data_IF_536648201273
#
_entry.id   IF_536648201273
#
_cell.length_a   1.000
_cell.length_b   1.000
_cell.length_c   1.000
_cell.angle_alpha   90.00
_cell.angle_beta   90.00
_cell.angle_gamma   90.00
#
_symmetry.space_group_name_H-M   'P 1'
#
loop_
_entity.id
_entity.type
_entity.pdbx_description
1 polymer ?
#
# COMPACT_ATOMS: atom_id res chain seq x y z
N UNK A 1 -35.23 46.11 -39.88
CA UNK A 1 -35.04 44.68 -39.95
C UNK A 1 -33.85 44.58 -39.14
N UNK A 2 -34.01 43.92 -37.94
CA UNK A 2 -32.70 43.55 -37.06
C UNK A 2 -32.34 42.03 -37.08
N UNK A 3 -31.55 42.27 -37.70
CA UNK A 3 -30.38 40.79 -37.76
C UNK A 3 -29.69 40.23 -36.18
N UNK A 4 -30.17 39.41 -35.48
CA UNK A 4 -29.90 38.44 -34.65
C UNK A 4 -28.32 38.02 -35.14
N UNK A 5 -27.32 38.62 -34.20
CA UNK A 5 -26.14 37.39 -34.68
C UNK A 5 -26.08 36.04 -33.36
N UNK A 6 -26.62 34.82 -33.83
CA UNK A 6 -26.25 33.76 -32.98
C UNK A 6 -24.93 33.58 -32.94
N UNK A 7 -24.29 33.90 -32.18
CA UNK A 7 -23.07 33.16 -31.38
C UNK A 7 -22.67 32.20 -30.91
N UNK A 8 -22.31 31.04 -31.36
CA UNK A 8 -22.09 29.55 -31.52
C UNK A 8 -20.63 29.33 -30.88
N UNK A 9 -20.53 28.89 -29.40
CA UNK A 9 -19.36 28.64 -28.89
C UNK A 9 -19.21 27.45 -28.33
N UNK A 10 -18.31 26.92 -29.42
CA UNK A 10 -18.10 25.63 -29.55
C UNK A 10 -16.74 25.45 -28.31
N UNK A 11 -16.67 25.05 -27.16
CA UNK A 11 -15.44 24.95 -26.58
C UNK A 11 -15.51 23.12 -26.73
N UNK A 12 -14.09 23.32 -27.10
CA UNK A 12 -13.39 22.11 -27.51
C UNK A 12 -12.69 21.60 -25.84
N UNK A 13 -13.28 20.87 -25.25
CA UNK A 13 -12.99 20.10 -24.14
C UNK A 13 -11.51 19.25 -24.70
N UNK A 14 -10.57 19.40 -23.96
CA UNK A 14 -9.82 18.46 -23.85
C UNK A 14 -9.81 17.43 -22.81
N UNK A 15 -10.42 16.32 -23.00
CA UNK A 15 -10.57 15.47 -22.04
C UNK A 15 -9.30 15.06 -22.11
N UNK A 16 -7.95 15.29 -21.22
CA UNK A 16 -6.55 14.09 -20.76
C UNK A 16 -7.16 12.90 -20.79
N UNK A 17 -7.31 12.00 -21.39
CA UNK A 17 -7.01 10.86 -21.08
C UNK A 17 -6.11 10.51 -20.15
N UNK A 18 -5.90 10.57 -18.84
CA UNK A 18 -5.22 10.05 -18.18
C UNK A 18 -4.91 8.23 -18.06
N UNK A 19 -4.16 7.63 -18.35
CA UNK A 19 -3.83 6.35 -18.27
C UNK A 19 -4.50 5.88 -16.90
N UNK A 20 -5.21 4.54 -16.76
CA UNK A 20 -5.49 3.95 -15.64
C UNK A 20 -4.44 4.23 -14.76
N UNK A 21 -4.60 3.86 -13.65
CA UNK A 21 -4.19 3.72 -12.45
C UNK A 21 -2.28 4.14 -12.44
N UNK A 22 -2.41 5.33 -12.84
CA UNK A 22 -1.04 6.22 -12.76
C UNK A 22 -1.10 7.13 -11.17
N UNK A 23 0.02 6.73 -10.40
CA UNK A 23 0.39 7.04 -9.10
C UNK A 23 1.33 8.40 -9.33
N UNK A 24 0.52 9.55 -8.58
CA UNK A 24 1.96 10.52 -8.62
C UNK A 24 2.33 10.99 -7.71
N UNK A 25 1.62 10.34 -6.74
CA UNK A 25 2.11 10.93 -5.07
C UNK A 25 2.12 9.95 -4.61
N UNK A 26 3.09 9.05 -3.54
CA UNK A 26 3.63 8.48 -2.45
C UNK A 26 3.82 9.61 -1.25
N UNK A 27 3.43 9.20 -0.36
CA UNK A 27 3.42 9.59 1.24
C UNK A 27 4.07 8.55 1.62
N UNK A 28 5.50 9.42 2.62
CA UNK A 28 6.12 8.24 2.83
C UNK A 28 6.57 9.27 4.55
N UNK A 29 7.25 8.82 5.66
CA UNK A 29 7.86 8.92 6.68
C UNK A 29 9.41 8.25 6.64
N UNK A 30 10.22 9.11 7.81
CA UNK A 30 11.56 8.19 7.53
C UNK A 30 11.69 7.67 9.06
N UNK A 31 11.81 6.55 8.83
CA UNK A 31 12.60 5.34 10.23
C UNK A 31 14.34 5.66 10.23
N UNK A 32 14.54 5.69 11.41
CA UNK A 32 16.03 4.99 11.72
C UNK A 32 16.16 3.84 11.13
N UNK A 33 17.17 3.81 9.87
CA UNK A 33 17.84 2.59 9.95
C UNK A 33 18.60 1.63 10.60
N UNK A 34 18.97 0.56 10.26
CA UNK A 34 19.77 -0.38 11.23
C UNK A 34 21.43 -0.48 10.65
N UNK A 35 22.00 0.12 11.65
CA UNK A 35 23.47 0.07 10.90
C UNK A 35 23.84 -1.75 10.53
N UNK A 36 24.31 -1.90 9.41
CA UNK A 36 25.35 -2.80 9.54
C UNK A 36 26.65 -3.26 8.64
N UNK A 37 27.79 -3.92 8.93
CA UNK A 37 28.80 -3.69 7.92
C UNK A 37 29.16 -5.18 7.41
N UNK A 38 29.45 -5.17 6.33
CA UNK A 38 30.32 -6.30 5.67
C UNK A 38 31.37 -6.34 4.76
N UNK A 39 32.57 -6.79 4.74
CA UNK A 39 33.55 -6.65 3.62
C UNK A 39 33.64 -7.99 2.53
N UNK A 40 33.44 -8.07 1.44
CA UNK A 40 33.62 -8.75 0.35
C UNK A 40 34.11 -8.05 -0.99
N UNK A 41 35.44 -9.25 -1.87
CA UNK A 41 36.36 -8.38 -3.10
C UNK A 41 36.88 -7.33 -2.46
N UNK A 42 37.43 -6.86 -1.28
CA UNK A 42 38.56 -5.79 -1.23
C UNK A 42 37.41 -4.47 -0.49
N UNK A 43 36.04 -4.70 -0.87
CA UNK A 43 35.02 -3.70 -0.58
C UNK A 43 34.26 -3.79 0.92
N UNK A 44 34.69 -2.51 1.71
CA UNK A 44 33.31 -2.71 3.16
C UNK A 44 32.30 -1.88 2.33
N UNK A 45 31.22 -2.53 2.51
CA UNK A 45 29.99 -2.32 2.66
C UNK A 45 28.91 -1.83 3.81
N UNK A 46 28.48 -0.34 3.95
CA UNK A 46 28.24 0.17 4.79
C UNK A 46 26.58 0.11 4.87
N UNK A 47 26.05 0.02 5.78
CA UNK A 47 24.14 -0.14 4.94
C UNK A 47 23.52 0.68 6.22
N UNK A 48 22.47 1.62 6.18
CA UNK A 48 21.80 2.11 7.53
C UNK A 48 22.80 3.58 7.60
N UNK A 49 23.54 3.64 7.18
CA UNK A 49 24.03 4.96 7.05
C UNK A 49 23.24 6.33 7.11
N UNK A 50 21.79 6.25 6.61
CA UNK A 50 20.68 7.50 6.54
C UNK A 50 19.39 6.41 7.08
N UNK A 51 18.61 6.47 6.42
CA UNK A 51 17.08 6.70 6.76
C UNK A 51 16.37 5.94 5.94
N UNK A 52 15.92 4.71 6.55
CA UNK A 52 14.61 3.89 5.64
C UNK A 52 13.65 5.00 5.52
N UNK A 53 13.18 5.22 4.05
CA UNK A 53 12.05 5.50 3.59
C UNK A 53 10.86 4.76 3.51
N UNK A 54 9.49 5.18 4.44
CA UNK A 54 9.07 4.04 4.89
C UNK A 54 7.33 4.92 4.37
N UNK A 55 6.72 3.92 3.23
CA UNK A 55 5.34 3.99 2.45
C UNK A 55 4.57 4.36 3.85
N UNK A 56 3.30 5.40 3.45
CA UNK A 56 2.27 5.67 4.78
C UNK A 56 0.69 5.30 3.60
N UNK A 57 1.31 5.84 2.36
CA UNK A 57 -0.10 5.78 1.35
C UNK A 57 0.33 6.56 0.30
N UNK A 58 -0.81 6.63 -0.51
CA UNK A 58 -0.37 7.54 -1.75
C UNK A 58 -1.77 8.78 -2.39
N UNK A 59 -1.64 9.20 -2.74
CA UNK A 59 -2.67 9.87 -4.00
C UNK A 59 -3.11 8.92 -5.66
N UNK A 60 -4.12 8.72 -5.50
CA UNK A 60 -4.85 8.87 -6.89
C UNK A 60 -5.94 9.42 -7.61
N UNK A 61 -6.54 9.70 -8.46
CA UNK A 61 -7.09 10.85 -9.10
C UNK A 61 -7.70 11.72 -7.63
N UNK A 62 -6.39 12.26 -6.83
CA UNK A 62 -6.43 13.71 -6.01
C UNK A 62 -7.61 13.09 -4.65
N UNK A 63 -7.26 11.43 -4.28
CA UNK A 63 -7.94 10.93 -3.12
C UNK A 63 -6.52 10.43 -2.62
N UNK A 64 -6.65 10.46 -1.15
CA UNK A 64 -5.97 9.45 -0.57
C UNK A 64 -6.17 8.52 -0.27
N UNK A 65 -5.15 7.26 -0.68
CA UNK A 65 -5.21 5.74 -0.19
C UNK A 65 -4.06 5.88 0.99
N UNK A 66 -4.31 5.03 1.67
CA UNK A 66 -3.72 4.42 3.27
C UNK A 66 -3.68 3.21 2.86
N UNK A 67 -2.78 2.62 3.90
CA UNK A 67 -2.11 1.16 3.75
C UNK A 67 -3.25 0.53 4.85
N UNK A 68 -3.28 -0.55 4.69
CA UNK A 68 -4.08 -1.25 5.66
C UNK A 68 -3.36 -2.51 6.28
N UNK A 69 -3.21 -2.54 7.37
CA UNK A 69 -1.97 -3.21 7.75
C UNK A 69 -2.43 -5.11 7.96
N UNK A 70 -1.74 -5.45 6.73
CA UNK A 70 -1.12 -6.86 6.73
C UNK A 70 0.29 -7.19 6.97
N UNK A 71 -0.28 -8.55 7.36
CA UNK A 71 1.25 -9.26 8.27
C UNK A 71 0.99 -10.93 6.91
N UNK A 72 1.41 -10.06 5.24
CA UNK A 72 1.33 -11.09 4.21
C UNK A 72 2.39 -12.04 4.45
N UNK A 73 2.02 -13.50 4.24
CA UNK A 73 3.25 -14.20 3.80
C UNK A 73 3.58 -14.10 2.40
N UNK A 74 5.11 -13.59 2.23
CA UNK A 74 6.10 -14.17 0.93
C UNK A 74 6.57 -15.26 0.04
N UNK A 75 6.12 -15.76 -0.95
CA UNK A 75 6.57 -16.75 -1.14
C UNK A 75 7.32 -16.79 -2.51
N UNK A 76 8.37 -16.72 -2.83
CA UNK A 76 9.15 -16.55 -3.74
C UNK A 76 9.41 -17.63 -5.07
N UNK A 77 8.63 -17.81 -6.05
CA UNK A 77 8.61 -19.41 -6.76
C UNK A 77 9.50 -19.45 -7.65
N UNK A 78 10.36 -20.55 -7.59
CA UNK A 78 11.63 -20.69 -8.35
C UNK A 78 11.67 -22.21 -9.14
N UNK A 79 12.16 -21.91 -10.04
CA UNK A 79 12.32 -22.80 -10.71
C UNK A 79 13.64 -23.04 -12.19
N UNK A 80 14.61 -24.01 -10.94
CA UNK A 80 15.45 -24.05 -11.38
C UNK A 80 16.34 -24.67 -13.05
N UNK A 81 17.30 -24.46 -13.65
CA UNK A 81 17.42 -24.26 -14.59
C UNK A 81 19.09 -24.27 -15.49
N UNK A 82 19.54 -24.08 -16.35
CA UNK A 82 20.76 -23.90 -16.75
C UNK A 82 21.27 -22.76 -16.52
N UNK A 83 20.67 -22.16 -16.28
CA UNK A 83 21.52 -20.31 -16.51
C UNK A 83 21.31 -19.76 -14.82
N UNK A 84 20.56 -20.25 -14.24
CA UNK A 84 20.05 -19.74 -12.74
C UNK A 84 19.86 -21.15 -11.29
N UNK A 85 20.42 -21.42 -10.15
CA UNK A 85 19.96 -22.11 -9.35
C UNK A 85 19.83 -21.83 -8.28
N UNK A 86 18.95 -22.11 -7.21
CA UNK A 86 18.84 -21.69 -5.82
C UNK A 86 18.48 -20.39 -5.21
N UNK A 87 18.86 -19.77 -4.37
CA UNK A 87 18.36 -18.23 -4.70
C UNK A 87 19.45 -17.35 -4.66
N UNK A 88 19.50 -17.13 -5.84
CA UNK A 88 19.85 -15.91 -6.52
C UNK A 88 19.20 -14.73 -6.08
N UNK A 89 20.27 -13.49 -5.67
CA UNK A 89 19.53 -12.41 -5.34
C UNK A 89 20.09 -10.84 -6.13
N UNK A 90 19.54 -9.88 -6.50
CA UNK A 90 19.36 -8.68 -6.84
C UNK A 90 18.88 -7.85 -6.21
N UNK A 91 19.19 -6.49 -6.03
CA UNK A 91 18.47 -5.58 -4.97
C UNK A 91 19.06 -3.78 -5.61
N UNK A 92 18.87 -2.89 -5.20
CA UNK A 92 19.29 -1.73 -5.90
C UNK A 92 18.45 -0.92 -3.92
N UNK A 93 19.48 -0.02 -3.75
CA UNK A 93 19.71 0.83 -2.66
C UNK A 93 19.87 1.76 -2.87
N UNK A 94 19.50 2.97 -1.89
CA UNK A 94 19.47 4.56 -2.43
C UNK A 94 20.88 4.55 -1.44
N UNK A 95 21.52 5.04 -2.72
CA UNK A 95 23.10 5.67 -1.34
C UNK A 95 22.68 6.58 -0.70
N UNK A 96 23.50 6.81 0.35
CA UNK A 96 24.10 7.78 1.39
C UNK A 96 24.74 8.91 1.19
N UNK A 97 23.71 10.21 1.16
CA UNK A 97 24.26 11.28 1.07
C UNK A 97 24.83 12.22 -0.59
N UNK A 98 24.12 11.72 -1.40
CA UNK A 98 25.00 12.05 -2.44
C UNK A 98 26.49 11.58 -3.03
N UNK A 99 26.98 10.89 -1.82
CA UNK A 99 28.06 10.13 -1.81
C UNK A 99 28.44 9.49 -2.84
N UNK A 100 29.67 10.04 -3.34
CA UNK A 100 30.45 9.04 -4.22
C UNK A 100 30.72 7.84 -4.61
N UNK A 101 30.36 7.38 -2.60
CA UNK A 101 31.03 6.39 -2.21
C UNK A 101 30.04 5.44 -2.61
N UNK A 102 29.88 4.20 -3.75
CA UNK A 102 28.65 3.32 -3.56
C UNK A 102 29.12 1.89 -2.88
N UNK A 103 29.54 2.21 -1.61
CA UNK A 103 29.78 1.24 -0.27
C UNK A 103 28.55 1.68 0.93
N UNK A 104 28.30 3.28 0.40
CA UNK A 104 27.87 3.56 1.56
C UNK A 104 26.24 3.52 0.94
N UNK A 105 25.18 2.65 1.76
CA UNK A 105 23.58 2.92 1.78
C UNK A 105 22.79 3.45 2.97
N UNK A 106 22.11 4.25 2.26
CA UNK A 106 21.24 4.50 3.24
C UNK A 106 20.35 3.89 3.94
N UNK A 107 19.31 2.79 3.48
CA UNK A 107 18.40 2.20 4.38
C UNK A 107 19.12 0.84 4.76
N UNK A 108 18.24 0.18 5.41
CA UNK A 108 18.78 -1.15 6.67
C UNK A 108 18.89 -2.48 5.04
N UNK A 109 19.86 -3.27 5.76
CA UNK A 109 19.87 -3.80 5.30
C UNK A 109 18.87 -5.43 5.03
N UNK A 110 18.31 -5.79 4.22
CA UNK A 110 17.70 -7.06 4.26
C UNK A 110 18.60 -8.46 4.29
N UNK A 111 19.07 -8.22 5.33
CA UNK A 111 20.07 -9.53 6.03
C UNK A 111 20.09 -10.67 5.55
N UNK A 112 21.36 -11.36 4.91
CA UNK A 112 20.61 -12.21 3.63
C UNK A 112 21.00 -12.37 2.32
N UNK A 113 20.08 -10.96 1.84
CA UNK A 113 19.99 -10.94 0.71
C UNK A 113 18.19 -11.40 0.68
N UNK A 114 17.60 -11.40 1.78
CA UNK A 114 16.31 -11.66 1.82
C UNK A 114 15.38 -11.05 0.78
N UNK A 115 15.20 -11.55 0.05
CA UNK A 115 14.01 -10.25 -1.29
C UNK A 115 12.58 -10.29 -1.03
N UNK A 116 11.96 -11.86 0.04
CA UNK A 116 11.07 -11.85 0.57
C UNK A 116 10.94 -10.61 1.54
N UNK A 117 11.95 -10.53 2.53
CA UNK A 117 11.63 -8.99 3.12
C UNK A 117 11.72 -7.76 2.76
N UNK A 118 12.36 -7.82 1.41
CA UNK A 118 12.47 -6.75 0.90
C UNK A 118 11.27 -5.87 0.31
N UNK A 119 10.33 -7.08 -0.53
CA UNK A 119 9.24 -6.83 -0.98
C UNK A 119 8.21 -6.68 0.00
N UNK A 120 7.80 -7.29 1.36
CA UNK A 120 6.91 -7.64 2.22
C UNK A 120 7.19 -6.61 2.99
N UNK A 121 8.22 -5.75 3.15
CA UNK A 121 8.10 -4.81 4.23
C UNK A 121 7.72 -3.07 3.43
N UNK A 122 7.73 -2.04 4.12
CA UNK A 122 7.33 -0.87 3.90
C UNK A 122 8.23 -0.18 3.23
N UNK A 123 9.53 -0.16 3.28
CA UNK A 123 10.61 0.14 2.81
C UNK A 123 11.02 0.70 1.45
N UNK A 124 11.02 1.93 0.90
CA UNK A 124 10.22 2.61 -0.53
C UNK A 124 11.97 2.42 -1.20
N UNK A 125 12.39 2.55 -0.17
CA UNK A 125 14.29 3.35 -0.82
C UNK A 125 15.19 1.98 -0.65
N UNK A 126 14.77 0.68 -1.38
CA UNK A 126 15.29 -0.49 -2.21
C UNK A 126 14.40 -1.13 -2.19
N UNK A 127 14.75 -1.90 -3.35
CA UNK A 127 13.97 -2.95 -4.06
C UNK A 127 14.53 -4.24 -5.06
N UNK A 128 13.58 -5.09 -5.54
CA UNK A 128 14.36 -6.06 -6.21
C UNK A 128 15.26 -5.34 -7.64
N UNK A 129 16.25 -6.12 -8.17
CA UNK A 129 16.94 -5.75 -9.50
C UNK A 129 16.90 -6.88 -10.35
N UNK A 130 16.21 -7.45 -11.01
CA UNK A 130 15.74 -7.45 -12.78
C UNK A 130 15.28 -9.14 -12.17
N UNK A 131 14.06 -9.16 -11.67
CA UNK A 131 13.31 -9.99 -10.50
C UNK A 131 12.60 -10.93 -10.87
N UNK A 132 12.39 -10.91 -12.72
CA UNK A 132 11.99 -12.08 -13.34
C UNK A 132 13.00 -12.63 -14.53
N UNK A 133 14.09 -12.02 -14.62
CA UNK A 133 14.87 -12.39 -15.37
C UNK A 133 15.41 -13.82 -15.42
N UNK A 134 15.26 -14.88 -16.42
CA UNK A 134 15.59 -15.86 -16.95
C UNK A 134 16.55 -16.22 -17.57
N UNK A 135 16.98 -15.24 -18.24
CA UNK A 135 17.89 -15.77 -19.73
C UNK A 135 19.22 -15.02 -19.45
N UNK A 136 20.19 -15.92 -19.99
CA UNK A 136 21.83 -15.78 -19.97
C UNK A 136 21.88 -14.51 -21.37
N UNK A 137 22.37 -13.35 -20.71
CA UNK A 137 22.96 -12.69 -21.63
C UNK A 137 24.13 -12.09 -21.69
N UNK A 138 24.90 -12.24 -20.45
CA UNK A 138 25.97 -12.38 -19.96
C UNK A 138 26.81 -10.75 -19.43
N UNK A 139 25.09 -10.03 -18.75
CA UNK A 139 25.51 -8.70 -18.47
C UNK A 139 24.99 -8.74 -17.39
N UNK A 140 24.11 -9.35 -16.86
CA UNK A 140 23.16 -9.90 -15.36
C UNK A 140 22.83 -11.10 -14.83
N UNK A 141 22.68 -11.28 -13.67
CA UNK A 141 22.49 -12.75 -13.29
C UNK A 141 20.86 -12.95 -12.83
N UNK A 142 20.44 -13.94 -13.51
CA UNK A 142 19.58 -14.39 -13.95
C UNK A 142 19.17 -15.08 -12.64
N UNK A 143 17.29 -14.88 -12.17
CA UNK A 143 16.73 -15.20 -10.81
C UNK A 143 16.08 -16.65 -10.59
N UNK A 144 16.16 -17.43 -11.50
CA UNK A 144 15.17 -18.54 -11.33
C UNK A 144 13.90 -18.00 -10.96
N UNK A 145 13.31 -16.87 -10.74
CA UNK A 145 12.31 -16.50 -10.16
C UNK A 145 10.81 -16.69 -11.28
N UNK A 146 9.59 -17.65 -11.16
CA UNK A 146 8.60 -17.64 -12.34
C UNK A 146 7.79 -16.66 -11.79
N UNK A 147 7.54 -16.73 -10.38
CA UNK A 147 6.53 -15.78 -9.75
C UNK A 147 6.51 -15.77 -8.38
N UNK A 148 5.44 -14.33 -7.59
CA UNK A 148 5.91 -14.18 -6.36
C UNK A 148 4.15 -14.11 -5.81
N UNK A 149 4.49 -14.81 -4.52
CA UNK A 149 3.22 -14.39 -4.37
C UNK A 149 2.97 -13.48 -2.83
N UNK A 150 2.00 -13.12 -2.54
CA UNK A 150 1.73 -12.17 -1.49
C UNK A 150 0.22 -12.41 -0.81
N UNK A 151 0.60 -13.33 -0.17
CA UNK A 151 -0.37 -14.39 0.60
C UNK A 151 -0.82 -13.59 2.07
N UNK A 152 -2.13 -13.31 1.60
CA UNK A 152 -2.67 -13.16 3.24
C UNK A 152 -3.67 -14.16 3.75
N UNK A 153 -3.13 -15.20 4.93
CA UNK A 153 -3.10 -16.19 5.37
C UNK A 153 -4.53 -15.88 5.54
N UNK A 154 -5.15 -14.73 6.32
CA UNK A 154 -6.40 -14.46 7.10
C UNK A 154 -7.61 -14.45 5.99
N UNK A 155 -7.24 -14.57 4.97
CA UNK A 155 -7.92 -12.65 3.69
C UNK A 155 -8.50 -11.78 3.67
N UNK A 156 -8.69 -11.51 2.60
CA UNK A 156 -9.05 -9.72 2.52
C UNK A 156 -10.30 -10.10 2.31
N UNK A 157 -11.70 -9.13 2.85
CA UNK A 157 -12.76 -9.11 2.90
C UNK A 157 -12.93 -7.81 2.05
N UNK A 158 -13.58 -7.73 0.45
CA UNK A 158 -13.81 -6.88 -0.29
C UNK A 158 -14.74 -5.85 -0.01
N UNK A 159 -14.62 -4.93 -0.43
CA UNK A 159 -16.05 -3.70 -0.14
C UNK A 159 -17.04 -4.41 -0.63
N UNK A 160 -18.05 -4.10 0.39
CA UNK A 160 -19.09 -4.78 -0.05
C UNK A 160 -20.04 -4.21 -0.99
N UNK A 161 -19.76 -3.03 -1.78
CA UNK A 161 -20.31 -2.31 -2.75
C UNK A 161 -19.68 -2.58 -3.79
N UNK A 162 -20.52 -2.89 -5.47
CA UNK A 162 -19.81 -2.96 -6.46
C UNK A 162 -18.88 -1.69 -6.72
N UNK A 163 -19.68 -0.51 -6.66
CA UNK A 163 -19.14 1.18 -6.45
C UNK A 163 -17.92 1.25 -6.36
N UNK A 164 -17.49 0.15 -4.81
CA UNK A 164 -16.16 0.55 -3.93
C UNK A 164 -15.07 -0.41 -4.57
N UNK A 165 -15.22 -1.25 -5.35
CA UNK A 165 -13.93 -1.88 -6.01
C UNK A 165 -13.19 -1.63 -6.47
N UNK A 166 -13.71 -0.55 -6.96
CA UNK A 166 -12.70 1.01 -7.85
C UNK A 166 -11.43 1.70 -6.88
N UNK A 167 -11.89 2.13 -5.54
CA UNK A 167 -11.37 2.56 -4.55
C UNK A 167 -10.98 1.47 -3.23
N UNK A 168 -10.50 0.19 -3.75
CA UNK A 168 -9.41 -0.48 -3.18
C UNK A 168 -8.77 -1.60 -4.05
N UNK A 169 -7.53 -1.96 -3.51
CA UNK A 169 -6.29 -2.94 -4.57
C UNK A 169 -5.01 -2.91 -4.12
N UNK A 170 -4.65 -3.00 -4.72
CA UNK A 170 -3.05 -3.49 -4.38
C UNK A 170 -2.38 -2.01 -5.83
N UNK A 171 -0.57 -2.38 -5.06
CA UNK A 171 0.25 -1.44 -6.06
C UNK A 171 0.94 -2.07 -6.88
N UNK A 172 1.64 -1.62 -8.44
CA UNK A 172 2.98 -2.11 -8.77
C UNK A 172 3.92 -1.37 -8.59
N UNK A 173 5.27 -1.58 -7.86
CA UNK A 173 5.94 -0.54 -7.79
C UNK A 173 7.06 -1.13 -9.12
N UNK A 174 8.00 -0.28 -9.24
CA UNK A 174 8.75 -0.51 -10.45
C UNK A 174 9.64 0.72 -10.23
N UNK A 175 11.28 0.52 -10.74
CA UNK A 175 12.33 1.43 -10.94
C UNK A 175 12.02 2.35 -12.20
N UNK A 176 12.06 3.32 -12.57
CA UNK A 176 11.59 4.11 -13.45
C UNK A 176 10.26 4.50 -14.60
N UNK A 177 9.49 2.97 -14.50
CA UNK A 177 8.38 2.91 -14.40
C UNK A 177 8.43 2.64 -16.07
N UNK A 178 9.05 1.48 -16.47
CA UNK A 178 9.84 1.23 -17.62
C UNK A 178 9.84 -0.18 -18.20
N UNK A 179 9.00 -0.93 -16.83
CA UNK A 179 8.72 -2.89 -17.28
C UNK A 179 8.20 -3.18 -17.15
N UNK A 180 7.03 -4.26 -17.97
CA UNK A 180 6.25 -4.70 -17.51
C UNK A 180 5.89 -6.07 -16.45
N UNK A 181 5.28 -5.45 -15.59
CA UNK A 181 4.87 -6.59 -14.58
C UNK A 181 3.36 -6.97 -14.90
N UNK A 182 3.10 -7.81 -14.07
CA UNK A 182 1.54 -8.41 -14.38
C UNK A 182 1.29 -8.90 -13.31
N UNK A 183 0.34 -8.62 -12.96
CA UNK A 183 -0.41 -8.98 -11.20
C UNK A 183 -2.21 -9.91 -11.42
N UNK A 184 -2.40 -10.64 -10.74
CA UNK A 184 -3.11 -11.00 -10.35
C UNK A 184 -3.73 -11.65 -9.10
N UNK A 185 -4.82 -11.41 -8.58
CA UNK A 185 -5.67 -11.71 -7.08
C UNK A 185 -5.56 -13.49 -7.20
N UNK A 186 -5.36 -13.63 -5.77
CA UNK A 186 -5.33 -15.09 -5.68
C UNK A 186 -6.69 -15.06 -4.86
N UNK A 187 -7.36 -15.81 -5.64
CA UNK A 187 -8.89 -16.20 -4.74
C UNK A 187 -8.86 -16.63 -4.02
N UNK A 188 -8.23 -18.10 -3.90
CA UNK A 188 -8.57 -18.87 -2.99
C UNK A 188 -6.98 -19.60 -2.64
N UNK A 189 -6.68 -20.52 -1.63
CA UNK A 189 -5.67 -21.24 -1.14
C UNK A 189 -5.70 -22.39 -1.12
N UNK A 190 -5.33 -23.42 -1.31
CA UNK A 190 -5.22 -25.04 -0.82
C UNK A 190 -4.84 -25.41 0.07
N UNK A 191 -4.78 -26.51 0.92
CA UNK A 191 -4.65 -27.40 2.73
C UNK A 191 -3.30 -26.73 2.98
N UNK A 192 -2.13 -26.60 1.49
CA UNK A 192 -0.97 -25.68 2.42
C UNK A 192 -0.39 -24.60 2.08
N UNK A 193 -2.25 -23.78 1.73
CA UNK A 193 -1.77 -21.95 2.20
C UNK A 193 -1.01 -21.78 0.56
N UNK A 194 -0.95 -22.32 -0.38
CA UNK A 194 -0.51 -22.27 -1.59
C UNK A 194 -1.85 -21.81 -2.51
N UNK A 195 -1.51 -20.53 -3.52
CA UNK A 195 -2.43 -20.15 -4.21
C UNK A 195 -3.13 -21.50 -5.01
N UNK A 196 -4.46 -21.43 -4.93
CA UNK A 196 -5.29 -22.57 -5.72
C UNK A 196 -6.44 -21.68 -7.11
N UNK A 197 -6.59 -20.90 -6.92
CA UNK A 197 -7.36 -20.08 -8.26
C UNK A 197 -6.92 -18.76 -7.87
N UNK A 198 -6.58 -17.72 -9.53
CA UNK A 198 -6.64 -16.63 -9.47
C UNK A 198 -7.86 -15.86 -10.52
N UNK A 199 -8.16 -14.70 -10.20
CA UNK A 199 -8.52 -13.79 -11.14
C UNK A 199 -7.63 -13.22 -12.30
N UNK A 200 -8.48 -12.89 -12.74
CA UNK A 200 -7.58 -12.43 -14.11
C UNK A 200 -6.49 -11.66 -13.94
N UNK A 201 -5.31 -11.90 -15.23
CA UNK A 201 -4.28 -10.93 -15.19
C UNK A 201 -4.35 -9.41 -15.78
N UNK A 202 -4.17 -8.47 -14.70
CA UNK A 202 -3.78 -7.24 -15.32
C UNK A 202 -2.57 -6.69 -15.74
N UNK A 203 -1.58 -6.80 -16.67
CA UNK A 203 -0.91 -6.18 -17.43
C UNK A 203 -0.30 -4.55 -16.85
N UNK A 204 0.82 -4.52 -15.94
CA UNK A 204 1.08 -2.69 -15.66
C UNK A 204 2.16 -2.95 -16.52
N UNK A 205 2.32 -1.73 -17.30
CA UNK A 205 2.67 -0.93 -18.26
C UNK A 205 2.88 -1.96 -19.54
N UNK A 206 2.29 -1.74 -20.76
CA UNK A 206 2.66 -2.69 -21.97
C UNK A 206 3.27 -1.54 -22.78
N UNK A 207 4.49 -1.80 -22.81
CA UNK A 207 5.62 -1.57 -23.59
C UNK A 207 5.46 -2.02 -25.37
N UNK A 208 4.47 -2.99 -25.38
CA UNK A 208 3.99 -2.74 -27.02
C UNK A 208 2.75 -1.88 -27.44
N UNK A 209 2.10 -1.01 -26.19
CA UNK A 209 0.85 -0.14 -26.89
C UNK A 209 -0.04 -1.14 -27.25
N UNK A 210 0.21 -2.75 -27.28
CA UNK A 210 -0.96 -3.57 -28.24
C UNK A 210 -2.82 -3.16 -27.12
N UNK A 211 -3.55 -2.63 -28.00
CA UNK A 211 -4.81 -1.73 -27.27
C UNK A 211 -5.73 -3.10 -27.12
N UNK A 212 -5.42 -4.41 -27.15
CA UNK A 212 -5.90 -5.32 -27.32
C UNK A 212 -6.56 -6.05 -25.84
N UNK A 213 -6.27 -5.81 -25.03
CA UNK A 213 -5.86 -6.09 -23.47
C UNK A 213 -6.79 -4.89 -22.78
N UNK A 214 -8.23 -5.18 -22.03
CA UNK A 214 -9.68 -4.03 -21.63
C UNK A 214 -8.43 -3.99 -20.13
N UNK A 215 -7.69 -4.24 -19.88
CA UNK A 215 -7.12 -4.19 -18.13
C UNK A 215 -5.47 -4.15 -18.18
N UNK A 216 -5.33 -2.89 -19.02
CA UNK A 216 -3.92 -2.44 -18.79
C UNK A 216 -4.06 -1.22 -17.31
N UNK A 217 -2.94 -0.99 -16.68
CA UNK A 217 -2.77 0.02 -15.82
C UNK A 217 -1.46 0.30 -16.13
N UNK A 218 -1.36 1.33 -16.20
CA UNK A 218 0.46 2.61 -16.17
C UNK A 218 0.77 3.09 -14.78
N UNK A 219 1.99 3.04 -14.92
CA UNK A 219 2.92 3.77 -13.72
C UNK A 219 2.62 5.29 -13.74
N UNK A 220 2.50 5.54 -13.16
CA UNK A 220 2.00 7.08 -12.88
C UNK A 220 3.79 7.55 -12.77
N UNK A 221 3.93 9.12 -13.30
CA UNK A 221 5.18 10.19 -12.77
C UNK A 221 4.82 10.27 -11.51
N UNK A 222 5.97 9.59 -10.73
CA UNK A 222 5.59 9.04 -9.00
C UNK A 222 6.97 9.96 -8.66
N UNK A 223 6.16 10.98 -7.28
CA UNK A 223 7.30 12.21 -6.56
C UNK A 223 6.53 11.18 -5.27
N UNK A 224 7.78 11.30 -3.95
CA UNK A 224 8.09 11.01 -3.22
C UNK A 224 7.50 11.89 -1.91
N UNK A 225 6.12 12.16 -1.16
CA UNK A 225 6.30 13.57 -0.44
C UNK A 225 6.42 13.15 1.05
N UNK A 226 7.65 14.04 2.00
CA UNK A 226 7.95 13.65 3.09
C UNK A 226 7.04 14.42 4.26
N UNK A 227 6.66 14.26 5.40
CA UNK A 227 6.29 14.42 6.41
C UNK A 227 7.10 15.92 6.67
N UNK A 228 8.14 16.39 6.78
CA UNK A 228 8.84 17.52 6.65
C UNK A 228 8.73 18.71 5.75
N UNK A 229 7.83 18.17 4.55
CA UNK A 229 7.16 18.81 3.26
C UNK A 229 8.44 18.46 2.11
N UNK A 230 9.19 17.80 2.38
CA UNK A 230 10.33 18.10 1.19
C UNK A 230 9.97 16.55 0.01
N UNK A 231 10.16 16.55 -1.03
CA UNK A 231 9.69 15.85 -1.99
C UNK A 231 11.26 15.08 -2.33
N UNK A 232 11.39 14.12 -2.75
CA UNK A 232 12.04 13.34 -3.77
C UNK A 232 11.58 12.58 -4.85
N UNK A 233 12.06 13.14 -5.99
CA UNK A 233 11.55 12.48 -7.38
C UNK A 233 12.85 11.48 -8.06
N UNK A 234 14.10 12.01 -7.97
CA UNK A 234 15.13 11.28 -8.33
C UNK A 234 15.98 10.40 -6.94
N UNK A 235 16.18 9.78 -7.11
CA UNK A 235 17.27 9.31 -6.28
C UNK A 235 18.68 7.92 -6.95
N UNK A 236 19.86 8.60 -6.12
CA UNK A 236 21.02 8.00 -6.70
C UNK A 236 21.33 6.34 -6.07
N UNK A 237 20.71 5.23 -6.87
CA UNK A 237 20.63 4.36 -6.36
C UNK A 237 21.74 3.35 -7.12
N UNK A 238 22.35 2.23 -6.30
CA UNK A 238 23.43 1.16 -6.03
C UNK A 238 22.71 0.10 -6.33
N UNK A 239 23.39 -0.85 -7.48
CA UNK A 239 23.00 -2.32 -7.96
C UNK A 239 23.49 -3.02 -7.33
N UNK A 240 23.41 -4.24 -6.50
CA UNK A 240 24.04 -5.10 -6.00
C UNK A 240 22.96 -6.45 -6.42
N UNK A 241 24.28 -7.99 -6.57
CA UNK A 241 23.65 -9.21 -6.44
C UNK A 241 24.84 -10.15 -6.20
N UNK A 242 24.51 -11.18 -6.26
CA UNK A 242 25.35 -11.97 -5.66
C UNK A 242 25.47 -13.29 -7.11
N UNK A 243 26.16 -14.73 -6.30
CA UNK A 243 26.05 -15.75 -7.54
C UNK A 243 24.78 -16.39 -7.87
N UNK A 244 24.81 -16.48 -9.83
CA UNK A 244 23.53 -16.91 -10.09
C UNK A 244 23.02 -18.64 -9.70
N UNK A 245 24.31 -19.13 -9.49
CA UNK A 245 24.41 -20.79 -9.01
C UNK A 245 24.54 -20.98 -7.43
N UNK A 246 24.20 -22.06 -6.92
CA UNK A 246 23.86 -22.15 -5.86
C UNK A 246 25.78 -22.93 -5.77
N UNK A 247 26.68 -22.84 -4.45
CA UNK A 247 25.70 -21.70 -3.42
C UNK A 247 26.14 -20.53 -3.68
N UNK A 248 24.98 -19.84 -3.16
CA UNK A 248 25.16 -18.48 -2.97
C UNK A 248 25.56 -17.62 -1.90
N UNK A 249 26.53 -16.44 -1.51
CA UNK A 249 26.92 -15.51 -1.02
C UNK A 249 25.83 -15.12 -0.27
N UNK A 250 25.73 -14.67 1.25
CA UNK A 250 24.34 -14.00 1.75
C UNK A 250 25.02 -12.22 1.62
N UNK A 251 26.21 -12.07 0.67
CA UNK A 251 26.85 -10.85 1.07
C UNK A 251 26.83 -10.28 -0.41
N UNK A 252 26.01 -9.45 -1.35
CA UNK A 252 25.55 -9.11 -2.93
C UNK A 252 26.76 -8.13 -3.17
N UNK A 253 27.46 -7.95 -3.95
CA UNK A 253 28.92 -7.17 -4.52
C UNK A 253 27.88 -6.17 -5.35
N UNK A 254 28.73 -5.20 -5.42
CA UNK A 254 28.05 -3.94 -6.45
C UNK A 254 27.88 -4.41 -7.76
N UNK A 255 27.74 -3.47 -8.62
CA UNK A 255 27.55 -3.68 -9.95
C UNK A 255 26.97 -2.67 -11.09
N UNK A 256 26.86 -1.74 -10.26
CA UNK A 256 26.45 -0.48 -10.87
C UNK A 256 25.55 0.79 -10.25
N UNK A 257 25.20 1.60 -11.47
CA UNK A 257 24.53 2.72 -10.31
C UNK A 257 23.47 3.77 -11.15
N UNK A 258 22.62 4.56 -11.24
CA UNK A 258 22.35 4.96 -11.96
C UNK A 258 21.19 6.33 -10.69
N UNK A 259 20.59 7.22 -11.50
CA UNK A 259 19.70 8.17 -10.84
C UNK A 259 18.51 7.89 -11.34
N UNK A 260 17.49 7.14 -10.61
CA UNK A 260 16.07 7.01 -10.97
C UNK A 260 15.14 7.35 -10.17
N UNK A 261 13.82 7.03 -10.85
CA UNK A 261 12.76 7.39 -10.35
C UNK A 261 12.45 6.28 -9.49
N UNK A 262 11.45 6.47 -8.53
CA UNK A 262 10.41 4.77 -8.31
C UNK A 262 9.04 5.51 -8.54
N UNK A 263 8.42 4.49 -9.53
CA UNK A 263 7.11 4.91 -9.63
C UNK A 263 6.16 3.60 -9.30
N UNK A 264 4.97 4.10 -9.14
CA UNK A 264 4.07 3.26 -8.55
C UNK A 264 2.60 3.47 -9.38
N UNK A 265 1.78 1.99 -9.79
CA UNK A 265 0.76 2.10 -10.49
C UNK A 265 -0.45 1.27 -9.31
N UNK A 266 -1.49 1.83 -9.18
CA UNK A 266 -2.91 1.61 -8.73
C UNK A 266 -3.46 0.22 -9.25
N UNK A 267 -3.67 -0.82 -8.68
CA UNK A 267 -4.31 -2.04 -9.65
C UNK A 267 -5.44 -2.33 -8.75
N UNK A 268 -7.03 -1.75 -8.85
CA UNK A 268 -8.08 -1.64 -7.97
C UNK A 268 -8.71 -3.26 -8.14
N UNK A 269 -9.73 -3.60 -7.11
CA UNK A 269 -9.62 -4.54 -6.83
C UNK A 269 -11.00 -5.65 -8.22
N UNK A 270 -11.32 -4.16 -9.19
CA UNK A 270 -12.37 -4.59 -9.61
C UNK A 270 -11.39 -4.67 -10.97
N UNK A 271 -10.12 -4.05 -11.34
CA UNK A 271 -9.49 -4.44 -12.32
C UNK A 271 -8.87 -6.02 -11.96
N UNK A 272 -8.36 -6.68 -11.02
CA UNK A 272 -8.22 -8.28 -10.60
C UNK A 272 -9.59 -8.67 -10.26
N UNK A 273 -10.67 -8.81 -10.87
CA UNK A 273 -12.27 -9.39 -11.09
C UNK A 273 -12.30 -9.78 -9.88
N UNK A 274 -12.12 -9.11 -8.33
CA UNK A 274 -12.94 -9.40 -7.25
C UNK A 274 -14.08 -8.90 -6.97
N UNK A 275 -14.96 -9.64 -6.47
CA UNK A 275 -16.52 -9.45 -6.38
C UNK A 275 -17.04 -8.56 -5.53
N UNK A 276 -17.63 -7.70 -5.24
CA UNK A 276 -18.11 -7.11 -4.16
C UNK A 276 -18.76 -7.90 -2.58
N UNK A 277 -18.10 -7.83 -1.49
CA UNK A 277 -18.23 -8.65 -0.16
C UNK A 277 -17.43 -10.52 -0.44
N UNK A 278 -16.78 -10.23 -1.72
CA UNK A 278 -15.81 -11.49 -1.97
C UNK A 278 -14.30 -11.46 -1.10
N UNK A 279 -13.96 -12.28 -0.16
CA UNK A 279 -12.91 -13.02 0.51
C UNK A 279 -12.20 -13.41 -0.86
N UNK A 280 -11.02 -12.92 -0.99
CA UNK A 280 -9.51 -13.06 -1.40
C UNK A 280 -8.74 -13.37 -0.76
N UNK A 281 -7.18 -13.65 -1.31
CA UNK A 281 -6.40 -13.91 -0.09
C UNK A 281 -4.85 -12.97 -0.93
N UNK A 282 -5.17 -11.81 -1.11
CA UNK A 282 -3.55 -11.08 -1.76
C UNK A 282 -3.99 -11.33 -3.30
N UNK A 283 -2.63 -11.46 -3.61
CA UNK A 283 -1.98 -11.40 -4.93
C UNK A 283 -0.98 -11.94 -5.29
N UNK A 284 -0.58 -12.17 -6.86
CA UNK A 284 0.55 -12.24 -7.02
C UNK A 284 1.46 -11.95 -8.15
N UNK A 285 2.61 -11.60 -8.35
CA UNK A 285 3.49 -10.94 -9.61
C UNK A 285 4.03 -12.03 -10.50
N UNK A 286 3.66 -11.92 -11.63
CA UNK A 286 4.22 -12.95 -12.77
C UNK A 286 5.50 -11.85 -14.16
N UNK A 287 5.62 -12.81 -14.23
CA UNK A 287 6.99 -11.97 -15.48
C UNK A 287 6.25 -11.97 -16.43
N UNK A 288 7.26 -11.22 -17.64
CA UNK A 288 5.89 -10.30 -19.31
C UNK A 288 5.81 -11.58 -19.95
N UNK A 289 6.22 -12.94 -19.94
CA UNK A 289 6.24 -13.27 -20.77
C UNK A 289 5.17 -14.81 -20.10
N UNK A 290 4.42 -14.00 -18.54
CA UNK A 290 2.70 -15.24 -18.50
C UNK A 290 1.94 -14.59 -19.39
N UNK A 291 0.92 -15.29 -20.04
CA UNK A 291 0.24 -14.99 -20.66
C UNK A 291 -1.80 -15.37 -19.72
N UNK A 292 -2.56 -15.05 -20.16
CA UNK A 292 -4.10 -15.40 -19.96
C UNK A 292 -4.41 -16.83 -20.35
N UNK A 293 -3.76 -17.39 -21.17
CA UNK A 293 -3.93 -19.41 -20.98
C UNK A 293 -2.51 -19.99 -20.04
N UNK A 294 -1.85 -19.49 -19.76
CA UNK A 294 -1.02 -19.98 -18.73
C UNK A 294 -1.99 -20.33 -17.47
N UNK A 295 -1.62 -21.96 -17.10
CA UNK A 295 -2.00 -22.09 -15.66
C UNK A 295 -1.27 -21.09 -14.41
N UNK A 296 -2.03 -20.30 -14.12
CA UNK A 296 -1.05 -19.75 -13.03
C UNK A 296 -0.77 -20.52 -11.49
N UNK A 297 -1.38 -20.98 -11.63
CA UNK A 297 -1.22 -22.51 -10.46
C UNK A 297 -0.14 -22.80 -10.35
N UNK A 298 0.30 -23.89 -11.43
CA UNK A 298 1.37 -24.30 -11.91
C UNK A 298 2.57 -23.77 -12.36
N UNK A 299 2.96 -22.41 -11.82
CA UNK A 299 4.34 -21.97 -11.86
C UNK A 299 5.59 -22.44 -12.50
N UNK A 300 5.71 -24.28 -12.01
CA UNK A 300 6.86 -24.97 -12.80
C UNK A 300 6.67 -25.12 -14.33
N UNK A 301 5.41 -24.82 -14.93
CA UNK A 301 4.80 -24.59 -16.23
C UNK A 301 5.19 -23.38 -17.05
N UNK A 302 6.05 -22.14 -16.00
CA UNK A 302 6.27 -21.28 -16.84
C UNK A 302 7.30 -20.81 -17.83
N UNK A 303 7.22 -19.94 -18.88
CA UNK A 303 8.73 -20.11 -19.38
C UNK A 303 10.14 -20.23 -18.65
N UNK A 304 10.93 -20.21 -19.08
CA UNK A 304 11.77 -20.51 -18.08
C UNK A 304 13.15 -19.57 -18.86
N UNK A 305 12.46 -18.70 -19.50
CA UNK A 305 13.54 -17.70 -20.04
C UNK A 305 13.08 -15.87 -20.70
N UNK A 306 11.84 -15.70 -19.44
CA UNK A 306 11.39 -14.37 -19.25
C UNK A 306 12.58 -13.61 -19.59
N UNK A 307 12.76 -12.74 -20.72
CA UNK A 307 14.00 -12.33 -21.79
C UNK A 307 14.12 -10.76 -20.87
N UNK A 308 15.51 -10.17 -20.92
CA UNK A 308 15.83 -9.10 -21.30
C UNK A 308 15.11 -8.10 -21.71
N UNK A 309 14.08 -7.81 -21.08
CA UNK A 309 13.21 -7.14 -21.99
C UNK A 309 12.50 -7.58 -23.25
N UNK A 310 11.18 -7.25 -23.28
CA UNK A 310 10.44 -7.37 -24.77
C UNK A 310 10.42 -6.14 -25.63
N UNK A 311 10.77 -6.21 -27.06
CA UNK A 311 10.69 -5.47 -27.96
C UNK A 311 11.23 -4.33 -27.53
N UNK A 312 12.59 -3.99 -27.13
CA UNK A 312 13.37 -2.52 -27.25
C UNK A 312 14.29 -2.13 -26.12
N UNK A 313 13.58 -2.61 -24.82
CA UNK A 313 14.12 -1.90 -23.50
C UNK A 313 15.18 -3.24 -22.86
N UNK A 314 15.77 -2.76 -22.26
CA UNK A 314 17.31 -3.15 -21.42
C UNK A 314 17.62 -3.27 -20.16
N UNK A 315 15.77 -4.48 -19.58
CA UNK A 315 15.62 -4.82 -18.14
C UNK A 315 14.28 -5.59 -17.92
N UNK A 316 14.73 -5.50 -16.73
CA UNK A 316 13.06 -6.54 -16.59
C UNK A 316 12.47 -6.10 -15.12
N UNK A 317 11.08 -6.34 -14.79
CA UNK A 317 10.79 -5.98 -13.60
C UNK A 317 11.60 -5.58 -12.23
N UNK A 318 11.71 -4.43 -12.04
CA UNK A 318 12.58 -3.65 -10.56
C UNK A 318 11.77 -3.50 -9.39
N UNK A 319 10.76 -3.68 -9.07
CA UNK A 319 9.90 -3.73 -8.18
C UNK A 319 10.42 -3.38 -6.13
N UNK A 320 10.32 -2.26 -5.93
CA UNK A 320 10.74 -1.88 -4.42
C UNK A 320 9.30 -2.20 -3.52
N UNK A 321 10.44 -2.33 -2.24
CA UNK A 321 8.83 -2.65 -0.97
C UNK A 321 7.46 -1.40 -1.42
N UNK A 322 6.82 -2.14 -0.32
CA UNK A 322 5.72 -1.19 -0.03
C UNK A 322 4.43 -1.54 -0.80
N UNK A 323 4.91 -2.71 -1.71
CA UNK A 323 3.75 -3.70 -2.67
C UNK A 323 2.53 -4.16 -1.34
N UNK A 324 3.47 -4.97 -0.50
CA UNK A 324 2.40 -6.27 0.13
C UNK A 324 1.48 -5.95 1.22
N UNK A 325 0.91 -5.16 0.55
CA UNK A 325 -0.03 -3.94 1.27
C UNK A 325 -1.27 -4.28 0.53
N UNK A 326 -2.74 -4.20 1.40
CA UNK A 326 -4.00 -3.45 0.94
C UNK A 326 -4.11 -2.16 0.86
N UNK A 327 -4.62 -1.35 -0.45
CA UNK A 327 -4.68 -0.22 -0.18
C UNK A 327 -5.89 0.26 -0.57
N UNK A 328 -6.90 1.08 0.19
CA UNK A 328 -8.29 1.43 0.36
C UNK A 328 -8.34 2.84 0.79
N UNK A 329 -9.21 3.57 -0.13
CA UNK A 329 -9.40 5.37 0.16
C UNK A 329 -9.74 5.50 1.04
N UNK A 330 -8.94 6.23 1.66
CA UNK A 330 -9.47 7.01 3.47
C UNK A 330 -10.57 7.28 3.40
N UNK A 331 -11.74 7.99 2.38
CA UNK A 331 -13.16 8.02 2.71
C UNK A 331 -14.03 6.77 2.67
N UNK A 332 -13.44 5.65 2.38
CA UNK A 332 -13.91 4.42 2.72
C UNK A 332 -13.99 3.57 3.87
N UNK A 333 -12.69 4.16 4.32
CA UNK A 333 -11.73 3.06 5.82
C UNK A 333 -13.15 3.42 6.89
N UNK A 334 -13.36 2.32 8.38
CA UNK A 334 -13.92 2.84 8.75
C UNK A 334 -13.19 2.68 10.62
N UNK A 335 -13.49 3.72 11.49
CA UNK A 335 -12.90 3.60 12.53
C UNK A 335 -14.06 2.41 13.25
N UNK A 336 -13.52 2.17 14.18
CA UNK A 336 -14.10 1.48 15.26
C UNK A 336 -14.27 1.41 16.59
N UNK A 337 -15.14 1.15 17.68
CA UNK A 337 -14.85 1.82 19.01
C UNK A 337 -14.11 0.89 19.42
N UNK A 338 -13.83 1.34 20.51
CA UNK A 338 -12.85 0.41 21.64
C UNK A 338 -13.08 -0.10 22.93
N UNK A 339 -14.83 0.12 23.41
CA UNK A 339 -15.42 -0.30 24.53
C UNK A 339 -15.51 -1.76 24.36
N UNK A 340 -15.17 -2.26 25.93
CA UNK A 340 -15.26 -3.21 26.71
C UNK A 340 -16.43 -4.79 25.81
N UNK A 341 -15.61 -5.87 25.16
CA UNK A 341 -16.47 -7.04 24.75
C UNK A 341 -17.45 -7.16 25.18
N UNK A 342 -18.38 -6.68 26.10
CA UNK A 342 -19.47 -6.90 26.40
C UNK A 342 -20.80 -6.04 26.00
N UNK A 343 -20.16 -5.40 25.36
CA UNK A 343 -20.68 -4.11 24.14
C UNK A 343 -21.03 -4.24 23.00
N UNK A 344 -22.20 -4.06 22.29
CA UNK A 344 -22.02 -4.21 20.86
C UNK A 344 -21.12 -3.72 20.10
N UNK A 345 -20.67 -4.30 18.97
CA UNK A 345 -19.35 -3.41 18.13
C UNK A 345 -20.16 -2.63 17.13
N UNK A 346 -19.32 -1.45 17.01
CA UNK A 346 -19.72 -0.07 17.07
C UNK A 346 -18.46 0.51 15.64
N UNK A 347 -18.72 0.89 14.84
CA UNK A 347 -18.06 1.60 13.69
C UNK A 347 -18.83 2.83 12.95
N UNK A 348 -17.60 3.39 12.38
CA UNK A 348 -18.41 4.41 11.68
C UNK A 348 -17.41 4.61 10.28
N UNK A 349 -18.19 5.44 9.10
CA UNK A 349 -17.04 5.68 7.93
C UNK A 349 -16.16 6.69 7.94
N UNK A 350 -15.00 6.78 8.32
CA UNK A 350 -13.71 7.74 8.24
C UNK A 350 -13.98 8.66 7.72
N UNK A 351 -13.53 10.17 8.21
CA UNK A 351 -14.31 11.75 7.85
C UNK A 351 -13.36 12.29 8.16
N UNK A 352 -12.72 12.64 7.16
CA UNK A 352 -10.94 14.34 7.23
C UNK A 352 -12.31 15.33 7.86
N UNK A 353 -13.62 15.95 7.65
CA UNK A 353 -14.66 16.54 7.61
C UNK A 353 -15.43 16.28 9.13
N UNK A 354 -15.05 14.81 9.73
CA UNK A 354 -16.28 14.79 10.90
C UNK A 354 -15.99 14.07 11.73
N UNK A 355 -15.35 14.78 12.60
CA UNK A 355 -14.81 13.64 14.20
C UNK A 355 -15.11 14.11 14.98
N UNK A 356 -14.52 13.25 16.44
CA UNK A 356 -14.16 13.33 17.59
C UNK A 356 -12.30 13.58 17.93
N UNK A 357 -11.96 14.14 19.19
CA UNK A 357 -10.44 14.49 19.22
C UNK A 357 -9.84 15.58 18.85
N UNK A 358 -8.68 15.87 18.69
CA UNK A 358 -7.85 16.84 18.43
C UNK A 358 -6.91 16.31 16.98
N UNK A 359 -7.25 15.06 16.82
CA UNK A 359 -6.69 14.90 15.79
C UNK A 359 -7.92 13.92 14.58
N UNK A 360 -7.19 13.48 13.42
CA UNK A 360 -8.29 13.19 12.67
C UNK A 360 -8.48 11.09 12.62
N UNK A 361 -9.52 10.42 12.67
CA UNK A 361 -9.75 9.03 13.16
C UNK A 361 -8.58 8.28 12.03
N UNK A 362 -8.31 7.80 12.60
CA UNK A 362 -7.57 6.27 11.71
C UNK A 362 -8.14 5.64 11.74
N UNK A 363 -7.82 3.89 11.20
CA UNK A 363 -8.46 3.25 11.04
C UNK A 363 -8.46 1.79 11.07
N UNK A 364 -9.02 1.10 11.63
CA UNK A 364 -8.76 -0.43 12.70
C UNK A 364 -9.86 -1.16 11.45
N UNK A 365 -8.87 -2.54 11.79
CA UNK A 365 -9.63 -3.89 10.76
C UNK A 365 -10.97 -4.03 11.34
N UNK A 366 -10.68 -4.12 13.00
CA UNK A 366 -12.12 -4.44 14.01
C UNK A 366 -11.99 -3.68 14.95
N UNK A 367 -12.79 -3.73 15.88
CA UNK A 367 -13.27 -3.62 17.13
C UNK A 367 -11.81 -3.43 17.94
N UNK A 368 -11.25 -2.72 18.61
CA UNK A 368 -9.94 -2.67 19.72
C UNK A 368 -10.43 -2.77 21.14
N UNK A 369 -11.41 -3.30 21.28
CA UNK A 369 -12.07 -3.32 22.93
C UNK A 369 -11.15 -3.77 23.69
N UNK A 370 -11.21 -2.73 24.67
CA UNK A 370 -10.44 -2.87 26.45
C UNK A 370 -11.40 -2.66 27.44
N UNK A 371 -11.33 -2.85 28.72
CA UNK A 371 -11.75 -2.59 29.85
C UNK A 371 -11.70 -1.02 30.24
N UNK A 372 -11.13 0.04 29.80
CA UNK A 372 -10.80 0.97 30.11
C UNK A 372 -11.03 2.18 28.63
N UNK A 373 -11.28 1.38 27.53
CA UNK A 373 -11.49 2.22 26.33
C UNK A 373 -9.61 2.85 25.87
N UNK A 374 -9.47 2.42 25.96
CA UNK A 374 -7.50 2.52 25.31
C UNK A 374 -7.05 1.44 23.88
N UNK A 375 -7.49 0.56 23.56
CA UNK A 375 -7.32 -0.53 22.82
C UNK A 375 -7.35 -0.30 22.03
N UNK A 376 -7.60 1.02 20.82
CA UNK A 376 -7.33 1.63 19.63
C UNK A 376 -5.49 2.05 19.68
N UNK A 377 -5.17 2.67 20.66
CA UNK A 377 -3.81 3.63 20.70
C UNK A 377 -3.83 4.86 20.32
N UNK A 378 -3.25 5.34 20.81
CA UNK A 378 -3.07 6.93 20.33
C UNK A 378 -4.74 7.50 21.42
N UNK A 379 -4.54 8.41 22.08
CA UNK A 379 -5.79 8.77 23.18
C UNK A 379 -5.66 10.05 22.45
N UNK A 380 -5.05 10.70 21.21
CA UNK A 380 -5.19 12.02 20.49
C UNK A 380 -6.90 12.25 19.65
N UNK A 381 -7.28 11.35 19.32
CA UNK A 381 -8.22 10.39 18.90
C UNK A 381 -9.21 10.78 19.28
N UNK A 382 -9.38 10.65 20.81
CA UNK A 382 -10.31 10.82 22.10
C UNK A 382 -10.78 12.15 21.97
N UNK A 383 -12.19 12.43 22.20
CA UNK A 383 -13.10 13.48 21.85
C UNK A 383 -13.05 13.71 23.60
N UNK A 384 -12.98 12.62 24.38
CA UNK A 384 -13.47 12.98 25.99
C UNK A 384 -12.31 12.76 26.57
N UNK A 385 -11.46 13.68 27.27
CA UNK A 385 -10.19 13.09 28.00
C UNK A 385 -10.30 13.16 29.08
N UNK A 386 -11.03 13.43 30.13
CA UNK A 386 -11.71 13.41 31.34
C UNK A 386 -13.21 13.20 31.49
N UNK A 387 -13.50 12.00 32.23
CA UNK A 387 -15.03 12.16 32.53
C UNK A 387 -15.08 12.79 34.23
N UNK A 388 -16.12 13.31 34.52
CA UNK A 388 -16.37 13.55 36.09
C UNK A 388 -16.88 12.49 36.38
N UNK A 389 -16.44 12.44 38.31
CA UNK A 389 -17.02 11.27 38.86
C UNK A 389 -18.61 11.77 39.03
N UNK A 390 -19.03 10.64 38.80
CA UNK A 390 -20.67 10.86 39.26
C UNK A 390 -20.59 10.13 40.80
N UNK A 391 -21.52 10.54 41.83
CA UNK A 391 -21.63 9.68 42.76
C UNK A 391 -23.57 9.55 42.88
N UNK A 392 -24.19 8.79 43.81
CA UNK A 392 -25.45 8.66 44.12
C UNK A 392 -26.28 9.71 44.19
N UNK A 393 -27.37 10.15 43.57
CA UNK A 393 -28.02 10.81 43.23
C UNK A 393 -27.67 12.34 42.39
N UNK A 394 -26.72 11.98 41.87
CA UNK A 394 -26.57 13.06 41.04
C UNK A 394 -27.53 12.90 39.29
N UNK A 395 -27.95 14.11 38.90
CA UNK A 395 -29.36 14.20 38.15
C UNK A 395 -29.00 14.84 36.91
N UNK A 396 -27.43 15.17 37.19
CA UNK A 396 -27.00 16.01 35.74
C UNK A 396 -25.26 16.04 35.91
N UNK A 397 -24.75 15.97 34.64
CA UNK A 397 -23.11 16.43 34.99
C UNK A 397 -22.86 16.70 32.98
N UNK A 398 -22.18 16.98 33.01
CA UNK A 398 -21.09 17.35 31.76
C UNK A 398 -20.03 16.73 31.51
N UNK A 399 -19.92 16.74 29.86
CA UNK A 399 -18.35 16.16 29.24
C UNK A 399 -18.44 16.96 28.43
N UNK A 400 -16.58 17.64 28.47
CA UNK A 400 -16.57 18.54 27.36
C UNK A 400 -16.16 17.64 26.63
N UNK A 401 -16.03 17.24 25.02
CA UNK A 401 -15.99 16.66 23.94
C UNK A 401 -15.27 17.50 23.20
N UNK A 402 -14.57 17.44 22.81
CA UNK A 402 -13.59 18.06 21.36
C UNK A 402 -13.94 17.32 20.17
N UNK A 403 -14.54 18.07 19.39
CA UNK A 403 -14.93 17.64 17.74
C UNK A 403 -14.75 18.57 16.96
N UNK A 404 -14.71 17.89 15.36
CA UNK A 404 -14.18 18.53 14.74
C UNK A 404 -15.82 18.70 13.31
N UNK A 405 -16.29 19.72 12.68
CA UNK A 405 -17.35 19.44 11.85
C UNK A 405 -17.30 20.38 10.44
N UNK A 406 -16.32 20.13 9.73
CA UNK A 406 -16.39 20.77 8.49
C UNK A 406 -17.10 20.38 7.27
N UNK A 407 -18.14 19.71 7.74
CA UNK A 407 -19.46 19.83 6.56
C UNK A 407 -19.94 20.09 5.63
N UNK A 408 -19.96 21.37 5.64
CA UNK A 408 -20.73 22.12 5.25
C UNK A 408 -22.44 22.19 6.02
N UNK A 409 -22.73 21.19 6.53
CA UNK A 409 -24.24 21.46 7.68
C UNK A 409 -24.19 20.79 8.84
N UNK A 410 -25.31 21.22 9.86
CA UNK A 410 -24.78 20.70 11.15
C UNK A 410 -24.76 19.30 11.31
N UNK A 411 -24.50 18.66 12.69
CA UNK A 411 -23.93 17.29 12.65
C UNK A 411 -24.08 16.78 13.90
N UNK A 412 -24.37 15.75 14.45
CA UNK A 412 -25.08 15.50 16.00
C UNK A 412 -24.18 14.23 16.68
N UNK A 413 -24.00 14.46 17.92
CA UNK A 413 -23.51 13.52 18.70
C UNK A 413 -24.58 12.61 19.68
N UNK A 414 -23.96 11.68 19.45
CA UNK A 414 -25.22 10.43 20.76
C UNK A 414 -24.45 10.04 21.44
N UNK A 415 -24.27 10.19 23.07
CA UNK A 415 -23.68 9.73 23.80
C UNK A 415 -24.53 8.87 24.37
N UNK A 416 -24.29 7.60 25.43
CA UNK A 416 -24.68 6.18 26.25
C UNK A 416 -23.97 6.33 27.64
N UNK A 417 -24.54 6.43 28.36
CA UNK A 417 -24.03 5.73 30.23
C UNK A 417 -25.23 4.81 30.32
N UNK A 418 -24.04 3.07 30.42
CA UNK A 418 -25.06 2.11 30.98
C UNK A 418 -25.34 2.11 32.19
N UNK A 419 -26.14 2.61 33.05
CA UNK A 419 -26.41 2.76 34.26
C UNK A 419 -26.43 1.95 35.44
N UNK A 420 -27.34 0.71 34.39
CA UNK A 420 -27.80 -0.38 34.87
C UNK A 420 -26.53 -1.75 34.66
N UNK A 421 -25.72 -1.41 34.33
CA UNK A 421 -24.60 -2.09 33.68
C UNK A 421 -24.82 -3.44 33.29
N UNK A 422 -25.57 -3.49 32.12
CA UNK A 422 -26.13 -4.86 31.59
C UNK A 422 -24.94 -4.87 30.33
N UNK A 423 -24.30 -3.78 30.00
CA UNK A 423 -23.38 -4.24 29.09
C UNK A 423 -24.02 -3.90 27.49
N UNK A 424 -25.30 -2.75 27.47
CA UNK A 424 -25.84 -2.82 26.02
C UNK A 424 -26.18 -1.23 26.54
N UNK A 425 -26.18 -0.43 25.30
CA UNK A 425 -26.43 0.62 25.00
C UNK A 425 -28.05 0.70 24.43
N UNK A 426 -28.83 1.36 25.85
CA UNK A 426 -30.16 1.04 25.41
C UNK A 426 -30.70 2.43 25.12
N UNK A 427 -31.80 2.53 24.33
CA UNK A 427 -32.42 4.13 24.00
C UNK A 427 -32.84 5.11 25.36
N UNK A 428 -33.09 4.48 26.25
CA UNK A 428 -33.45 5.02 27.88
C UNK A 428 -32.30 5.09 28.44
N UNK A 429 -31.16 5.16 28.36
CA UNK A 429 -29.71 5.65 28.58
C UNK A 429 -28.73 6.56 27.82
N UNK A 430 -29.40 7.05 26.53
CA UNK A 430 -29.05 7.69 25.67
C UNK A 430 -29.39 9.07 25.62
N UNK A 431 -28.08 9.59 25.22
CA UNK A 431 -28.83 11.13 25.04
C UNK A 431 -29.37 11.27 23.60
N UNK A 432 -30.18 12.27 23.26
CA UNK A 432 -31.60 11.26 21.68
C UNK A 432 -30.51 12.19 21.04
N UNK A 433 -29.97 11.68 19.73
CA UNK A 433 -29.71 12.07 18.75
C UNK A 433 -30.01 13.40 17.68
N UNK A 434 -30.75 14.13 18.62
CA UNK A 434 -30.94 15.66 18.16
C UNK A 434 -30.61 16.47 19.33
N UNK A 435 -30.18 16.31 20.53
CA UNK A 435 -30.98 17.44 21.61
C UNK A 435 -29.34 18.11 21.28
N UNK A 436 -28.15 17.78 20.50
CA UNK A 436 -26.74 18.27 20.38
C UNK A 436 -26.51 18.66 18.78
N UNK A 437 -26.91 19.62 18.44
CA UNK A 437 -26.42 19.91 16.92
C UNK A 437 -24.82 20.35 17.80
N UNK A 438 -24.01 20.38 16.38
CA UNK A 438 -22.85 20.79 16.02
C UNK A 438 -22.34 21.41 14.60
N UNK A 439 -22.65 22.94 14.55
CA UNK A 439 -22.36 23.45 13.43
C UNK A 439 -21.48 22.91 12.77
N UNK A 440 -21.35 23.33 11.53
CA UNK A 440 -19.67 22.81 10.91
C UNK A 440 -19.37 24.51 10.81
N UNK A 441 -17.98 24.46 11.19
CA UNK A 441 -16.51 24.89 11.24
C UNK A 441 -15.75 24.57 10.73
N UNK A 442 -14.52 25.42 10.20
CA UNK A 442 -13.52 25.70 10.06
C UNK A 442 -12.17 24.85 11.01
N UNK A 443 -13.09 25.40 12.42
CA UNK A 443 -11.53 25.07 13.39
C UNK A 443 -12.45 24.16 14.50
N UNK A 444 -11.71 23.52 14.80
CA UNK A 444 -12.48 22.72 16.05
C UNK A 444 -12.81 23.28 17.07
N UNK A 445 -14.20 22.54 17.26
CA UNK A 445 -14.58 23.01 18.88
C UNK A 445 -14.83 21.90 20.09
N UNK A 446 -15.30 22.83 21.14
CA UNK A 446 -15.66 21.90 22.45
C UNK A 446 -17.33 22.14 22.69
N UNK A 447 -17.74 21.16 22.75
CA UNK A 447 -19.29 20.98 23.03
C UNK A 447 -19.48 20.45 24.11
N UNK A 448 -19.86 20.69 25.25
CA UNK A 448 -20.46 20.00 26.58
C UNK A 448 -22.00 19.37 26.20
N UNK A 449 -21.16 17.85 26.24
CA UNK A 449 -22.60 16.89 26.34
C UNK A 449 -22.96 16.92 27.56
#
# INVERSE_FOLDING_TARGET
MNLIKLLLFVAIFFSLSFSKGEVDKIFAHKEVASSSTYTTDGHQYEWGHGENIVIDGFEYNGYRYSYVSESPIIKIRRSDNNNSSGEPCGLFAAKYNNDSNQYKLAPTFPKNCDMAKVMGGRIINIGALDLFKNENDGDDTPKNIERIDFISPNGIIAPSSTSDLDKAGHVVTEKSGNNEIKIAAILTLDNNGDPSSYGPIVTVHDENGDALANRKVNYGNTYIYLEDGSTIGLQQLGFYRNEKHSPQTPKPTHVGNSNEKLNMAFVSLQDLGVNAGQKYYGFSYFGSDVDDATDLVDYTSFPKNTPWGSLGHTDTADPYGGVASYFVKEEILYDFGDAPNSYPHVSHKISNNLYLGEHKPDSEDDQQSSNDATGDGDDDNDGVINLPILTVGDTSFTVPVKVFNNTGSDAYITAWIDFNRNGKFEFNEALNVNDLSIPSSNASQTVNV
#
